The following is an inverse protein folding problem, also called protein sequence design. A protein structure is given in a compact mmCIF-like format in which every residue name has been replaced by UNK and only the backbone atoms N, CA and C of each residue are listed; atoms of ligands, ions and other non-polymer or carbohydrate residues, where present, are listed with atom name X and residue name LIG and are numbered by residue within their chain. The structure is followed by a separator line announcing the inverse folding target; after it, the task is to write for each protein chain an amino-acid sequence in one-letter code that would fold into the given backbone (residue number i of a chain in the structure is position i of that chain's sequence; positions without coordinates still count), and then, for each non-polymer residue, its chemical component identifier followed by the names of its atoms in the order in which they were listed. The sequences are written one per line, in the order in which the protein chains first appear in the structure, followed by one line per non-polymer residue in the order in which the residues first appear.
data_IF_084752063795
#
_entry.id   IF_084752063795
#
_cell.length_a   1.000
_cell.length_b   1.000
_cell.length_c   1.000
_cell.angle_alpha   90.00
_cell.angle_beta   90.00
_cell.angle_gamma   90.00
#
_symmetry.space_group_name_H-M   'P 1'
#
loop_
_entity.id
_entity.type
_entity.pdbx_description
1 polymer ?
#
# COMPACT_ATOMS: atom_id res chain seq x y z
N UNK A 1 -6.49 2.25 -5.77
CA UNK A 1 -5.03 2.79 -5.67
C UNK A 1 -4.81 2.87 -3.98
N UNK A 2 -5.49 3.69 -2.95
CA UNK A 2 -4.54 3.53 -1.86
C UNK A 2 -4.62 2.23 -1.10
N UNK A 3 -6.18 1.36 -1.09
CA UNK A 3 -6.20 0.16 -0.82
C UNK A 3 -4.95 -0.81 -1.28
N UNK A 4 -4.97 -0.83 -2.27
CA UNK A 4 -3.43 -1.93 -2.99
C UNK A 4 -2.12 -1.55 -2.87
N UNK A 5 -2.02 0.22 -2.24
CA UNK A 5 -0.79 0.54 -1.55
C UNK A 5 -0.52 0.09 -0.26
N UNK A 6 -1.90 -0.09 0.63
CA UNK A 6 -1.76 -0.43 1.64
C UNK A 6 -1.81 -2.06 1.63
N UNK A 7 -1.82 -2.74 1.13
CA UNK A 7 -1.77 -4.15 1.16
C UNK A 7 -0.11 -4.73 0.77
N UNK A 8 0.47 -3.94 0.02
CA UNK A 8 1.89 -4.11 -0.44
C UNK A 8 2.88 -3.49 0.66
N UNK A 9 2.50 -2.43 0.55
CA UNK A 9 3.58 -1.63 1.60
C UNK A 9 3.18 -2.32 3.43
N UNK A 10 1.82 -2.91 3.17
CA UNK A 10 1.61 -3.58 4.84
C UNK A 10 2.41 -4.54 5.00
N UNK A 11 2.52 -5.46 4.21
CA UNK A 11 3.27 -7.20 4.21
C UNK A 11 4.19 -6.80 3.85
N UNK A 12 4.93 -5.56 3.21
CA UNK A 12 6.30 -5.45 2.98
C UNK A 12 7.34 -5.23 4.56
N UNK A 13 6.26 -3.94 5.29
CA UNK A 13 6.48 -3.99 6.42
C UNK A 13 6.79 -5.10 7.66
N UNK A 14 5.37 -5.36 7.93
CA UNK A 14 5.03 -6.98 8.64
C UNK A 14 6.00 -7.82 8.40
N UNK A 15 6.45 -8.02 7.53
CA UNK A 15 7.47 -9.37 7.34
C UNK A 15 8.57 -8.74 7.24
N UNK A 16 8.96 -8.17 7.58
CA UNK A 16 10.23 -7.07 7.68
C UNK A 16 11.54 -7.76 8.38
N UNK A 17 11.13 -8.28 10.05
CA UNK A 17 11.52 -9.37 10.75
C UNK A 17 11.91 -11.12 10.17
N UNK A 18 11.13 -11.18 9.22
CA UNK A 18 11.35 -12.25 8.34
C UNK A 18 11.65 -12.87 7.58
N UNK A 19 11.42 -11.76 6.55
CA UNK A 19 12.53 -11.39 4.64
C UNK A 19 12.95 -10.08 4.58
N UNK A 20 13.53 -9.14 5.64
CA UNK A 20 14.51 -8.55 5.83
C UNK A 20 14.57 -7.39 4.34
N UNK A 21 15.09 -6.99 3.88
CA UNK A 21 14.93 -6.03 2.90
C UNK A 21 14.45 -7.10 1.65
N UNK A 22 15.12 -7.99 1.80
CA UNK A 22 14.47 -8.70 0.25
C UNK A 22 12.74 -8.70 0.15
N UNK A 23 12.41 -9.24 1.49
CA UNK A 23 11.16 -8.74 1.54
C UNK A 23 10.25 -7.49 1.22
N UNK A 24 11.13 -6.62 1.65
CA UNK A 24 10.21 -5.51 1.26
C UNK A 24 10.50 -4.79 -0.28
N UNK A 25 11.37 -5.17 -1.04
CA UNK A 25 12.08 -4.77 -2.05
C UNK A 25 10.75 -5.70 -3.14
N UNK A 26 10.42 -6.96 -2.67
CA UNK A 26 9.99 -8.37 -3.49
C UNK A 26 8.10 -8.22 -3.04
N UNK A 27 7.98 -7.33 -2.04
CA UNK A 27 5.96 -6.89 -1.70
C UNK A 27 6.21 -5.83 -1.75
N UNK A 28 7.00 -4.81 -1.22
CA UNK A 28 6.78 -3.12 -1.35
C UNK A 28 6.82 -2.71 -2.64
N UNK A 29 7.67 -3.47 -4.30
CA UNK A 29 7.59 -2.73 -5.30
C UNK A 29 7.44 -4.24 -6.30
N UNK A 30 7.90 -5.26 -5.58
CA UNK A 30 7.20 -6.91 -6.47
C UNK A 30 5.31 -6.58 -6.45
N UNK A 31 5.38 -7.38 -5.60
CA UNK A 31 3.70 -7.93 -5.51
C UNK A 31 3.61 -8.60 -4.20
N UNK A 32 2.48 -8.18 -3.36
CA UNK A 32 2.15 -9.20 -2.24
C UNK A 32 1.64 -10.01 -1.91
N UNK A 33 1.47 -10.76 -3.75
CA UNK A 33 0.59 -11.87 -4.35
C UNK A 33 1.66 -13.32 -3.59
N UNK A 34 3.23 -12.48 -3.02
CA UNK A 34 4.06 -13.65 -2.62
C UNK A 34 3.64 -14.05 -1.29
N UNK A 35 2.94 -13.45 -0.57
CA UNK A 35 2.37 -13.72 1.15
C UNK A 35 1.03 -14.78 0.66
N UNK A 36 0.53 -15.11 -0.57
CA UNK A 36 -1.04 -15.90 -0.91
C UNK A 36 -0.67 -17.37 -0.28
N UNK A 37 0.37 -17.65 -0.03
CA UNK A 37 0.67 -19.57 0.62
C UNK A 37 0.44 -19.39 1.92
N UNK A 38 1.24 -18.31 2.63
CA UNK A 38 0.96 -18.09 4.09
C UNK A 38 -0.48 -17.58 4.30
N UNK A 39 -1.35 -16.33 3.00
CA UNK A 39 -2.61 -16.65 3.56
C UNK A 39 -3.35 -17.53 4.04
N UNK A 40 -2.96 -18.22 2.90
CA UNK A 40 -4.24 -19.44 3.09
C UNK A 40 -4.16 -20.70 4.01
N UNK A 41 -2.80 -20.52 4.44
CA UNK A 41 -2.11 -21.31 5.68
C UNK A 41 -2.84 -21.00 6.95
N UNK A 42 -2.45 -19.26 7.49
CA UNK A 42 -3.10 -18.25 8.39
C UNK A 42 -3.84 -16.86 7.53
N UNK A 43 -5.02 -17.27 7.28
CA UNK A 43 -5.91 -16.45 6.53
C UNK A 43 -5.56 -14.99 7.64
N UNK A 44 -5.28 -15.14 9.29
CA UNK A 44 -5.27 -14.15 9.65
C UNK A 44 -3.81 -12.58 10.05
N UNK A 45 -3.42 -12.92 9.10
CA UNK A 45 -2.14 -12.36 8.45
C UNK A 45 -2.89 -10.81 7.42
N UNK A 46 -3.79 -11.46 6.66
CA UNK A 46 -4.63 -10.81 5.69
C UNK A 46 -4.64 -9.65 6.42
N UNK A 47 -6.00 -9.80 7.68
CA UNK A 47 -6.10 -8.66 8.59
C UNK A 47 -6.00 -7.19 8.68
N UNK A 48 -4.83 -7.33 9.06
CA UNK A 48 -4.15 -5.78 9.40
C UNK A 48 -3.93 -5.13 8.29
N UNK A 49 -3.02 -5.70 7.02
CA UNK A 49 -3.13 -4.20 5.80
C UNK A 49 -4.67 -4.55 5.51
N UNK A 50 -5.91 -5.15 5.48
CA UNK A 50 -7.25 -5.17 5.45
C UNK A 50 -7.79 -3.81 5.93
N UNK A 51 -7.03 -3.99 7.51
CA UNK A 51 -7.46 -2.98 8.48
C UNK A 51 -7.06 -1.63 7.92
N UNK A 52 -5.47 -1.84 7.93
CA UNK A 52 -5.15 -0.91 7.26
C UNK A 52 -5.84 0.02 5.99
N UNK A 53 -6.21 -1.02 5.29
CA UNK A 53 -6.65 -0.46 3.55
C UNK A 53 -7.72 0.43 3.65
N UNK A 54 -8.74 -0.20 5.02
CA UNK A 54 -9.86 0.73 5.31
C UNK A 54 -9.91 1.36 6.26
N UNK A 55 -8.68 1.80 6.70
CA UNK A 55 -8.59 3.51 7.10
C UNK A 55 -7.83 4.39 6.10
N UNK A 56 -7.00 3.97 4.92
CA UNK A 56 -6.25 5.03 4.45
C UNK A 56 -7.22 5.54 2.78
N UNK A 57 -8.17 4.07 2.85
CA UNK A 57 -8.90 4.72 1.49
C UNK A 57 -9.89 6.06 1.77
N UNK A 58 -10.56 6.05 2.59
CA UNK A 58 -11.50 7.45 3.21
C UNK A 58 -10.76 8.69 3.42
N UNK A 59 -9.66 8.19 4.10
CA UNK A 59 -8.67 9.17 3.92
C UNK A 59 -7.71 9.57 2.95
N UNK A 60 -7.53 8.95 1.75
CA UNK A 60 -7.43 9.34 0.34
C UNK A 60 -8.50 10.20 -0.23
N UNK A 61 -9.25 9.91 -0.15
CA UNK A 61 -10.76 10.54 -0.26
C UNK A 61 -11.07 11.28 -0.01
N UNK A 62 -11.16 11.56 1.31
CA UNK A 62 -12.23 12.69 1.97
C UNK A 62 -11.32 13.82 2.82
N UNK A 63 -10.22 13.40 2.76
CA UNK A 63 -9.15 14.49 3.63
C UNK A 63 -8.09 14.79 2.28
N UNK A 64 -7.44 14.03 1.57
CA UNK A 64 -6.46 14.54 -0.08
C UNK A 64 -7.16 14.88 -0.62
N UNK A 65 -8.09 14.30 -1.15
CA UNK A 65 -9.38 14.40 -2.73
C UNK A 65 -8.44 13.73 -3.58
N UNK A 66 -7.24 12.76 -3.62
CA UNK A 66 -6.65 12.03 -4.52
C UNK A 66 -7.07 11.70 -5.42
N UNK A 67 -7.49 12.13 -6.64
CA UNK A 67 -8.63 11.59 -7.42
C UNK A 67 -6.76 10.62 -8.64
N UNK A 68 -7.26 9.38 -9.53
CA UNK A 68 -6.54 8.81 -10.28
C UNK A 68 -7.49 8.52 -11.29
N UNK A 69 -7.06 10.32 -12.30
CA UNK A 69 -7.33 10.54 -13.58
C UNK A 69 -6.47 9.75 -14.71
N UNK A 70 -5.38 8.93 -14.60
CA UNK A 70 -4.62 8.18 -15.31
C UNK A 70 -5.46 6.66 -15.63
N UNK A 71 -4.40 5.75 -16.39
CA UNK A 71 -4.87 4.60 -16.57
C UNK A 71 -5.98 3.74 -15.57
N UNK A 72 -6.65 3.41 -16.10
CA UNK A 72 -7.20 3.01 -15.02
C UNK A 72 -6.68 1.36 -14.76
N UNK A 73 -5.81 0.98 -15.22
CA UNK A 73 -5.11 -0.44 -15.06
C UNK A 73 -4.06 -0.32 -14.14
N UNK A 74 -3.51 0.94 -13.56
CA UNK A 74 -2.25 1.50 -12.51
C UNK A 74 -2.92 1.61 -11.68
N UNK A 75 -4.83 1.82 -11.27
CA UNK A 75 -4.95 2.06 -9.95
C UNK A 75 -5.27 0.45 -9.30
N UNK A 76 -5.33 -0.10 -10.07
CA UNK A 76 -5.15 -1.70 -9.42
C UNK A 76 -3.55 -2.10 -9.00
N UNK A 77 -2.63 -1.33 -9.50
CA UNK A 77 -0.99 -2.19 -9.04
C UNK A 77 -0.99 -1.71 -8.22
N UNK A 78 -1.02 -0.58 -7.18
CA UNK A 78 -0.70 0.20 -5.66
C UNK A 78 0.69 0.66 -6.08
N UNK A 79 1.54 0.16 -5.58
CA UNK A 79 3.24 0.36 -5.49
C UNK A 79 3.68 -0.39 -6.31
N UNK A 80 3.55 -1.59 -6.97
CA UNK A 80 4.27 -2.67 -7.96
C UNK A 80 4.60 -1.67 -8.96
N UNK A 81 6.13 -1.91 -8.76
CA UNK A 81 7.08 -1.17 -9.92
C UNK A 81 7.00 0.64 -9.89
N UNK A 82 5.56 1.03 -8.84
CA UNK A 82 5.56 2.44 -8.50
C UNK A 82 4.14 2.73 -10.12
N UNK A 83 4.04 1.88 -10.39
CA UNK A 83 2.78 2.23 -11.75
C UNK A 83 1.58 3.30 -10.78
N UNK A 84 1.11 2.59 -10.02
CA UNK A 84 0.01 3.44 -9.20
C UNK A 84 0.77 4.79 -9.48
N UNK A 85 1.32 5.34 -8.75
CA UNK A 85 2.26 6.58 -8.28
C UNK A 85 2.19 7.26 -9.28
N UNK A 86 2.85 6.40 -10.61
CA UNK A 86 3.36 7.09 -12.18
C UNK A 86 2.10 7.91 -12.83
N UNK A 87 0.72 6.52 -12.63
CA UNK A 87 -0.49 6.84 -12.77
C UNK A 87 -1.12 8.02 -12.16
N UNK A 88 -1.00 8.11 -11.23
CA UNK A 88 -1.14 9.48 -10.50
C UNK A 88 -0.65 10.81 -11.34
N UNK A 89 0.62 10.97 -11.06
CA UNK A 89 1.37 12.04 -11.67
C UNK A 89 0.97 12.00 -13.20
N UNK A 90 1.10 10.92 -14.08
CA UNK A 90 0.09 11.30 -15.33
C UNK A 90 -1.41 11.81 -15.31
N UNK A 91 -2.05 11.31 -14.41
CA UNK A 91 -3.22 12.03 -14.34
C UNK A 91 -3.49 13.48 -14.32
N UNK A 92 -2.61 14.02 -13.00
CA UNK A 92 -2.12 15.41 -13.05
C UNK A 92 -1.97 16.63 -14.15
N UNK A 93 -0.95 15.46 -14.92
CA UNK A 93 0.06 16.51 -16.28
C UNK A 93 -1.34 16.55 -17.34
N UNK A 94 -2.14 15.29 -17.20
CA UNK A 94 -3.49 15.09 -18.28
C UNK A 94 -4.41 16.44 -17.65
N UNK A 95 -4.62 16.60 -16.34
CA UNK A 95 -5.69 17.59 -15.91
C UNK A 95 -4.79 19.02 -16.38
N UNK A 96 -3.67 19.25 -16.10
CA UNK A 96 -2.94 20.41 -16.06
C UNK A 96 -3.11 20.70 -17.92
N UNK A 97 -3.23 19.44 -18.78
CA UNK A 97 -2.82 20.14 -20.20
C UNK A 97 -4.42 20.24 -20.39
N UNK A 98 -5.89 19.67 -19.68
CA UNK A 98 -6.87 19.84 -20.18
C UNK A 98 -7.34 21.04 -19.63
N UNK A 99 -6.71 22.23 -18.92
CA UNK A 99 -6.89 23.30 -18.15
C UNK A 99 -7.91 23.36 -16.76
N UNK A 100 -8.20 21.89 -16.43
CA UNK A 100 -8.55 21.80 -15.28
C UNK A 100 -7.59 21.57 -13.75
N UNK A 101 -6.73 21.64 -14.07
CA UNK A 101 -5.49 22.01 -13.14
C UNK A 101 -4.74 23.07 -13.44
N UNK A 102 -4.27 24.23 -12.61
CA UNK A 102 -3.16 25.01 -12.89
C UNK A 102 -1.44 24.38 -12.77
N UNK A 103 -1.66 24.08 -11.40
CA UNK A 103 -0.27 23.27 -10.98
C UNK A 103 -0.37 22.06 -9.98
N UNK A 104 0.90 21.03 -9.75
CA UNK A 104 1.19 20.30 -8.74
C UNK A 104 1.31 20.86 -7.88
N UNK A 105 0.87 21.07 -6.54
CA UNK A 105 1.17 21.39 -5.79
C UNK A 105 2.09 20.71 -4.67
N UNK A 106 3.03 21.15 -3.97
CA UNK A 106 3.93 20.13 -3.01
C UNK A 106 3.25 19.47 -2.13
N UNK A 107 1.77 19.62 -1.69
CA UNK A 107 0.84 19.71 -0.47
C UNK A 107 0.41 18.24 -1.29
N UNK A 108 0.04 17.94 -2.93
CA UNK A 108 -0.36 16.54 -3.46
C UNK A 108 0.81 15.66 -3.57
N UNK A 109 2.08 15.83 -3.67
CA UNK A 109 3.02 14.81 -3.96
C UNK A 109 3.43 14.08 -1.68
N UNK A 110 2.53 15.28 -0.79
CA UNK A 110 2.72 15.22 0.28
C UNK A 110 1.66 13.96 0.86
N UNK A 111 0.46 14.40 0.08
CA UNK A 111 -0.99 13.54 0.21
C UNK A 111 -0.16 12.23 -0.21
N UNK A 112 0.47 12.15 -1.58
CA UNK A 112 0.59 10.73 -2.30
C UNK A 112 1.88 9.58 -1.55
N UNK A 113 2.54 10.73 -1.26
CA UNK A 113 3.63 9.40 -0.24
C UNK A 113 3.24 9.26 0.78
N UNK A 114 2.48 10.28 1.76
CA UNK A 114 1.92 9.85 3.11
C UNK A 114 0.68 8.99 2.59
N UNK A 115 -0.10 9.16 1.76
CA UNK A 115 -1.47 7.29 1.61
C UNK A 115 -0.87 6.07 1.29
N UNK A 116 0.02 6.32 0.79
CA UNK A 116 0.73 5.60 -0.74
C UNK A 116 2.08 4.49 0.27
N UNK A 117 2.43 5.25 1.35
CA UNK A 117 4.02 4.65 1.97
C UNK A 117 3.90 4.75 3.14
N UNK A 118 3.50 5.54 4.33
CA UNK A 118 3.58 6.01 5.30
C UNK A 118 2.55 5.86 6.30
N UNK A 119 1.02 6.09 5.74
CA UNK A 119 0.21 5.91 6.62
C UNK A 119 0.23 4.28 6.24
N UNK A 120 -0.19 3.35 5.52
CA UNK A 120 -0.40 1.98 5.46
C UNK A 120 0.93 1.47 6.24
N UNK A 121 2.18 1.73 6.48
CA UNK A 121 3.19 0.98 6.88
C UNK A 121 2.92 1.49 8.72
N UNK A 122 3.16 2.17 9.28
CA UNK A 122 2.52 2.57 10.09
C UNK A 122 1.32 1.94 11.23
N UNK A 123 0.32 2.16 10.06
CA UNK A 123 -0.89 1.44 10.44
C UNK A 123 -0.71 -0.23 10.72
N UNK A 124 -0.50 -0.84 9.31
CA UNK A 124 -0.02 -1.98 9.20
C UNK A 124 0.71 -2.75 10.34
N UNK A 125 1.56 -2.33 10.90
CA UNK A 125 2.98 -2.06 11.96
C UNK A 125 2.08 -2.17 13.33
N UNK A 126 0.97 -1.57 13.31
CA UNK A 126 0.47 -1.05 14.59
C UNK A 126 -0.62 -2.38 15.06
N UNK A 127 -1.57 -3.06 13.64
CA UNK A 127 -2.76 -3.57 13.62
C UNK A 127 -1.73 -5.19 13.65
N UNK A 128 -0.64 -5.20 12.61
CA UNK A 128 -0.22 -6.49 13.04
C UNK A 128 0.73 -7.02 14.68
N UNK A 129 1.15 -5.65 15.37
CA UNK A 129 1.45 -5.92 16.65
C UNK A 129 0.33 -5.93 17.64
N UNK A 130 -0.71 -5.40 17.33
CA UNK A 130 -1.98 -5.86 18.14
C UNK A 130 -2.18 -7.75 18.15
N UNK A 131 -2.62 -7.95 16.49
CA UNK A 131 -2.60 -9.33 16.13
C UNK A 131 -1.62 -10.53 16.41
N UNK A 132 -0.75 -10.03 16.70
CA UNK A 132 0.75 -10.68 17.51
C UNK A 132 0.56 -10.58 18.81
N UNK A 133 0.28 -9.64 19.81
CA UNK A 133 -0.21 -9.95 21.16
C UNK A 133 -1.34 -10.79 21.61
N UNK A 134 -2.72 -10.93 20.44
CA UNK A 134 -4.05 -11.48 20.64
C UNK A 134 -3.80 -12.98 20.22
N UNK A 135 -2.12 -13.51 19.71
CA UNK A 135 -1.50 -14.79 19.20
C UNK A 135 -2.26 -15.42 17.90
N UNK A 136 -2.91 -14.34 17.13
CA UNK A 136 -3.37 -14.97 15.87
C UNK A 136 -2.29 -14.59 14.63
N UNK A 137 -1.07 -14.31 14.97
CA UNK A 137 -0.30 -14.20 14.07
C UNK A 137 1.34 -14.57 14.75
N UNK A 138 1.74 -15.96 14.19
CA UNK A 138 2.81 -16.08 14.88
C UNK A 138 4.51 -15.62 13.91
N UNK A 139 5.47 -15.51 14.41
CA UNK A 139 6.77 -15.18 14.02
C UNK A 139 6.70 -16.64 12.96
N UNK A 140 7.05 -16.00 11.61
CA UNK A 140 6.98 -17.45 10.56
C UNK A 140 6.15 -17.60 9.91
N UNK A 141 4.92 -16.78 10.09
CA UNK A 141 4.00 -16.93 9.54
C UNK A 141 3.84 -16.39 7.53
N UNK A 142 4.98 -15.29 8.19
CA UNK A 142 4.83 -14.31 6.56
C UNK A 142 6.32 -14.71 6.02
N UNK A 143 6.78 -15.82 6.65
CA UNK A 143 8.48 -16.07 5.84
C UNK A 143 7.84 -16.73 4.12
N UNK A 144 8.57 -15.82 3.55
CA UNK A 144 8.32 -15.82 2.02
C UNK A 144 9.14 -17.55 1.65
N UNK A 145 8.61 -18.13 0.86
CA UNK A 145 9.84 -19.55 0.27
C UNK A 145 10.60 -18.97 -0.75
N UNK A 146 12.19 -19.80 -0.17
CA UNK A 146 13.36 -19.39 -0.62
C UNK A 146 13.11 -20.14 -2.30
#
# INVERSE_FOLDING_TARGET
MAGCCAQMVGFAVMSFRENRWGGIISQGLGTSMLQMPNILRNPRIWTAPTLASAVTGPLATCLFHLEMNGPAVSSGMGTCGLVGQIGVYTGWLNDIAAGTRTAILPMDWLGLALICFVLPAILSLIFCWILRRLGWVKPGDMKLAD
#
